data_IF_292700964895
#
_entry.id   IF_292700964895
#
_cell.length_a   1.000
_cell.length_b   1.000
_cell.length_c   1.000
_cell.angle_alpha   90.00
_cell.angle_beta   90.00
_cell.angle_gamma   90.00
#
_symmetry.space_group_name_H-M   'P 1'
#
loop_
_entity.id
_entity.type
_entity.pdbx_description
1 polymer ?
#
# COMPACT_ATOMS: atom_id res chain seq x y z
N UNK A 1 16.24 -13.33 -0.05
CA UNK A 1 16.82 -13.45 1.53
C UNK A 1 16.62 -15.18 2.11
N UNK A 2 15.11 -15.42 1.46
CA UNK A 2 14.30 -17.07 2.43
C UNK A 2 14.88 -17.81 1.27
N UNK A 3 15.06 -18.03 0.15
CA UNK A 3 15.66 -18.58 -0.77
C UNK A 3 14.08 -18.79 -1.58
N UNK A 4 13.29 -17.98 -1.56
CA UNK A 4 11.64 -18.31 -2.51
C UNK A 4 12.15 -18.24 -3.76
N UNK A 5 11.56 -18.53 -4.52
CA UNK A 5 11.45 -18.27 -6.41
C UNK A 5 10.49 -16.73 -6.48
N UNK A 6 11.31 -15.63 -6.26
CA UNK A 6 10.20 -14.33 -6.22
C UNK A 6 9.51 -14.00 -7.76
N UNK A 7 9.03 -13.51 -8.04
CA UNK A 7 8.15 -13.21 -9.34
C UNK A 7 8.17 -11.59 -8.70
N UNK A 8 7.96 -10.55 -9.02
CA UNK A 8 7.46 -8.93 -9.08
C UNK A 8 6.61 -8.49 -9.93
N UNK A 9 5.56 -7.87 -10.03
CA UNK A 9 4.95 -7.62 -10.74
C UNK A 9 4.68 -5.91 -10.42
N UNK A 10 5.13 -4.83 -11.61
CA UNK A 10 4.88 -3.57 -11.20
C UNK A 10 3.87 -2.87 -12.90
N UNK A 11 3.72 -2.02 -12.59
CA UNK A 11 3.16 -1.06 -13.78
C UNK A 11 3.91 -0.15 -14.20
N UNK A 12 5.37 -0.04 -13.79
CA UNK A 12 6.53 0.95 -13.97
C UNK A 12 7.43 -0.01 -14.45
N UNK A 13 8.07 0.18 -15.71
CA UNK A 13 8.98 -0.30 -16.32
C UNK A 13 10.17 0.25 -15.57
N UNK A 14 9.88 1.13 -15.74
CA UNK A 14 11.41 1.67 -15.06
C UNK A 14 12.03 1.33 -13.38
N UNK A 15 10.47 1.29 -12.56
CA UNK A 15 11.04 0.02 -11.20
C UNK A 15 11.23 -1.04 -11.29
N UNK A 16 10.55 -1.72 -12.37
CA UNK A 16 11.13 -3.16 -12.75
C UNK A 16 12.70 -3.27 -13.01
N UNK A 17 13.32 -2.62 -13.64
CA UNK A 17 14.38 -2.08 -14.35
C UNK A 17 15.69 -2.30 -13.09
N UNK A 18 14.90 -1.24 -12.33
CA UNK A 18 15.43 -0.98 -10.96
C UNK A 18 16.03 -1.70 -10.64
N UNK A 19 14.84 -2.80 -10.08
CA UNK A 19 14.91 -4.27 -9.45
C UNK A 19 15.65 -4.62 -10.18
N UNK A 20 15.45 -5.41 -11.14
CA UNK A 20 16.85 -6.13 -12.00
C UNK A 20 18.15 -5.83 -12.05
N UNK A 21 18.01 -4.31 -11.80
CA UNK A 21 20.09 -3.85 -12.02
C UNK A 21 20.23 -4.12 -10.08
N UNK A 22 19.12 -4.27 -9.54
CA UNK A 22 19.88 -4.54 -8.07
C UNK A 22 20.10 -5.92 -8.16
N UNK A 23 19.06 -6.92 -7.89
CA UNK A 23 18.94 -7.92 -7.32
C UNK A 23 19.19 -8.94 -9.06
N UNK A 24 19.79 -8.54 -10.15
CA UNK A 24 19.74 -9.66 -11.31
C UNK A 24 19.28 -10.97 -11.32
N UNK A 25 19.58 -12.08 -11.40
CA UNK A 25 18.80 -12.93 -11.87
C UNK A 25 17.99 -13.97 -10.51
N UNK A 26 18.11 -13.41 -9.71
CA UNK A 26 17.57 -14.03 -8.44
C UNK A 26 16.52 -13.83 -8.04
N UNK A 27 15.31 -12.79 -8.72
CA UNK A 27 13.99 -13.15 -9.38
C UNK A 27 13.51 -12.09 -10.66
N UNK A 28 12.62 -12.73 -10.40
CA UNK A 28 11.81 -12.38 -11.87
C UNK A 28 10.97 -11.17 -11.85
N UNK A 29 10.97 -10.53 -13.27
CA UNK A 29 10.30 -9.13 -12.85
C UNK A 29 9.26 -9.01 -14.76
N UNK A 30 7.57 -9.04 -13.74
CA UNK A 30 6.85 -8.72 -15.13
C UNK A 30 6.05 -7.63 -15.29
N UNK A 31 5.58 -6.98 -16.43
CA UNK A 31 4.43 -5.83 -16.47
C UNK A 31 3.53 -6.54 -15.36
N UNK A 32 2.78 -5.79 -14.60
CA UNK A 32 1.66 -6.00 -14.30
C UNK A 32 0.22 -5.26 -15.36
N UNK A 33 -0.20 -6.49 -15.73
CA UNK A 33 -1.51 -6.84 -16.20
C UNK A 33 -2.47 -7.77 -15.90
N UNK A 34 -3.54 -7.81 -16.47
CA UNK A 34 -4.20 -9.17 -16.01
C UNK A 34 -3.79 -10.51 -16.42
N UNK A 35 -3.09 -10.69 -17.88
CA UNK A 35 -2.88 -11.76 -18.49
C UNK A 35 -1.65 -12.54 -17.24
N UNK A 36 -0.23 -11.32 -16.96
CA UNK A 36 0.32 -11.75 -16.00
C UNK A 36 -0.11 -11.77 -14.50
N UNK A 37 -0.66 -11.18 -13.87
CA UNK A 37 -1.41 -11.44 -12.87
C UNK A 37 -2.52 -12.96 -12.52
N UNK A 38 -3.37 -13.06 -13.82
CA UNK A 38 -3.23 -14.83 -13.36
C UNK A 38 -2.57 -15.52 -13.63
N UNK A 39 -1.74 -15.78 -14.54
CA UNK A 39 -0.57 -16.48 -14.65
C UNK A 39 0.22 -16.81 -13.37
N UNK A 40 0.45 -15.56 -13.01
CA UNK A 40 1.96 -15.83 -11.60
C UNK A 40 0.69 -16.01 -10.69
N UNK A 41 -0.37 -15.70 -10.45
CA UNK A 41 -1.21 -15.97 -9.00
C UNK A 41 -1.34 -17.54 -9.04
N UNK A 42 -1.70 -18.24 -10.17
CA UNK A 42 -2.37 -19.32 -10.58
C UNK A 42 -1.17 -20.67 -10.05
N UNK A 43 0.11 -20.04 -10.08
CA UNK A 43 1.20 -20.65 -10.03
C UNK A 43 2.17 -20.63 -8.43
N UNK A 44 1.52 -19.34 -7.91
CA UNK A 44 2.14 -19.27 -6.51
C UNK A 44 1.97 -19.75 -5.07
N UNK A 45 2.66 -20.00 -4.53
CA UNK A 45 2.81 -20.52 -3.14
C UNK A 45 2.05 -19.29 -2.43
N UNK A 46 2.69 -18.60 -2.37
CA UNK A 46 2.24 -17.06 -1.60
C UNK A 46 2.50 -16.02 -2.60
N UNK A 47 0.73 -15.19 -2.60
CA UNK A 47 1.08 -13.69 -3.35
C UNK A 47 0.67 -12.78 -2.14
N UNK A 48 1.44 -11.55 -2.37
CA UNK A 48 1.63 -10.42 -1.28
C UNK A 48 0.87 -9.25 -2.31
N UNK A 49 -0.15 -8.75 -1.50
CA UNK A 49 -0.33 -7.55 -2.09
C UNK A 49 -0.30 -6.40 -1.75
N UNK A 50 0.71 -5.88 -2.70
CA UNK A 50 1.26 -4.54 -1.59
C UNK A 50 0.71 -3.04 -2.41
N UNK A 51 -0.21 -3.26 -3.02
CA UNK A 51 -0.45 -1.78 -4.19
C UNK A 51 -1.11 -0.70 -3.06
N UNK A 52 -0.43 0.49 -3.35
CA UNK A 52 -0.68 1.81 -2.86
C UNK A 52 -1.25 2.77 -3.70
N UNK A 53 -2.07 3.32 -3.62
CA UNK A 53 -2.39 5.05 -4.37
C UNK A 53 -2.62 5.62 -2.98
N UNK A 54 -1.97 6.67 -2.61
CA UNK A 54 -2.54 7.32 -1.52
C UNK A 54 -3.57 8.38 -1.93
N UNK A 55 -4.79 7.90 -0.54
CA UNK A 55 -5.76 8.69 -0.57
C UNK A 55 -6.64 8.06 -1.16
N UNK A 56 -6.42 7.02 -1.74
CA UNK A 56 -7.51 6.10 -2.72
C UNK A 56 -7.51 4.46 -2.32
N UNK A 57 -8.84 4.41 -2.47
CA UNK A 57 -8.83 2.72 -2.21
C UNK A 57 -7.89 2.30 -3.40
N UNK A 58 -7.48 0.94 -2.86
CA UNK A 58 -7.02 0.21 -3.69
C UNK A 58 -7.80 -0.39 -5.25
N UNK A 59 -6.84 -0.45 -5.97
CA UNK A 59 -7.57 -1.33 -6.76
C UNK A 59 -7.79 -2.87 -6.67
N UNK A 60 -9.00 -3.34 -7.13
CA UNK A 60 -8.98 -5.27 -7.15
C UNK A 60 -8.07 -5.78 -8.12
N UNK A 61 -7.08 -6.33 -7.96
CA UNK A 61 -5.92 -6.68 -8.96
C UNK A 61 -6.00 -8.18 -9.04
N UNK A 62 -6.42 -8.71 -8.27
CA UNK A 62 -6.73 -10.21 -8.07
C UNK A 62 -8.57 -10.76 -7.46
N UNK A 63 -8.88 -11.04 -9.13
CA UNK A 63 -10.18 -11.97 -8.93
C UNK A 63 -10.64 -12.66 -7.83
N UNK A 64 -12.02 -13.26 -7.37
CA UNK A 64 -12.31 -14.59 -7.31
C UNK A 64 -11.84 -15.53 -7.82
N UNK A 65 -12.08 -15.16 -9.16
CA UNK A 65 -11.94 -16.65 -10.33
C UNK A 65 -10.25 -16.80 -10.26
N UNK A 66 -9.16 -15.62 -10.25
CA UNK A 66 -7.56 -16.05 -9.91
C UNK A 66 -7.43 -16.85 -8.91
N UNK A 67 -8.01 -16.80 -7.88
CA UNK A 67 -7.68 -17.45 -6.27
C UNK A 67 -8.66 -18.48 -6.27
N UNK A 68 -9.60 -19.01 -7.08
CA UNK A 68 -10.38 -20.44 -7.11
C UNK A 68 -9.38 -21.32 -7.95
N UNK A 69 -8.19 -20.67 -9.11
CA UNK A 69 -7.08 -21.42 -9.48
C UNK A 69 -5.94 -21.43 -9.04
N UNK A 70 -5.84 -21.29 -7.39
CA UNK A 70 -4.64 -21.60 -6.58
C UNK A 70 -4.72 -22.55 -5.56
N UNK A 71 -3.47 -23.12 -5.54
CA UNK A 71 -3.36 -25.03 -4.87
C UNK A 71 -3.55 -24.34 -3.42
N UNK A 72 -4.55 -25.30 -3.15
CA UNK A 72 -5.01 -25.53 -1.65
C UNK A 72 -4.01 -25.32 -0.77
N UNK A 73 -4.08 -24.68 0.18
CA UNK A 73 -2.93 -24.23 1.09
C UNK A 73 -2.22 -23.07 1.28
N UNK A 74 -2.28 -22.37 -0.12
CA UNK A 74 -1.94 -21.38 -0.71
C UNK A 74 -2.11 -20.06 -0.10
N UNK A 75 -1.08 -18.88 0.30
CA UNK A 75 -1.55 -17.70 1.26
C UNK A 75 -1.46 -16.91 0.22
N UNK A 76 -3.00 -15.95 0.61
CA UNK A 76 -2.63 -14.43 0.19
C UNK A 76 -2.41 -13.83 1.37
N UNK A 77 -1.51 -12.58 1.72
CA UNK A 77 -1.01 -11.78 2.32
C UNK A 77 -1.83 -9.63 1.88
N UNK A 78 -2.68 -9.17 2.10
CA UNK A 78 -2.78 -8.05 1.87
C UNK A 78 -2.79 -6.90 2.60
N UNK A 79 -1.37 -6.74 2.07
CA UNK A 79 -0.93 -5.64 2.71
C UNK A 79 -1.92 -4.03 2.71
N UNK A 80 -2.67 -3.93 1.73
CA UNK A 80 -3.35 -2.82 1.43
C UNK A 80 -4.91 -3.03 1.78
N UNK A 81 -5.16 -4.24 2.74
CA UNK A 81 -6.53 -4.44 3.48
C UNK A 81 -6.89 -3.35 4.20
N UNK A 82 -6.38 -2.49 4.64
CA UNK A 82 -6.68 -1.06 5.29
C UNK A 82 -7.07 0.01 4.42
N UNK A 83 -6.84 -0.16 2.95
CA UNK A 83 -7.73 0.46 1.79
C UNK A 83 -8.56 -0.15 1.17
N UNK A 84 -9.12 -0.98 1.88
CA UNK A 84 -10.28 -1.86 0.96
C UNK A 84 -9.50 -3.04 0.26
N UNK A 85 -8.13 -3.24 0.54
CA UNK A 85 -7.14 -4.69 -0.22
C UNK A 85 -7.41 -4.95 -1.68
N UNK A 86 -6.25 -6.04 -2.29
CA UNK A 86 -6.35 -5.83 -3.79
C UNK A 86 -6.82 -7.14 -4.16
N UNK A 87 -7.27 -8.48 -3.60
CA UNK A 87 -8.34 -9.65 -3.69
C UNK A 87 -9.42 -9.07 -3.32
N UNK A 88 -10.73 -9.17 -4.67
CA UNK A 88 -11.63 -9.88 -4.38
C UNK A 88 -11.89 -10.15 -3.31
N UNK A 89 -11.61 -11.05 -2.69
CA UNK A 89 -11.44 -12.14 -1.70
C UNK A 89 -11.16 -12.26 -0.16
N UNK A 90 -10.60 -10.72 -0.47
CA UNK A 90 -10.62 -9.99 0.79
C UNK A 90 -11.57 -9.38 1.10
N UNK A 91 -12.63 -9.94 2.36
CA UNK A 91 -14.17 -9.82 2.97
C UNK A 91 -14.19 -9.01 3.98
N UNK A 92 -13.07 -9.08 4.84
CA UNK A 92 -12.87 -8.36 5.92
C UNK A 92 -11.35 -8.31 6.62
N UNK A 93 -11.04 -7.23 7.08
CA UNK A 93 -9.96 -7.06 8.14
C UNK A 93 -10.03 -8.39 9.11
N UNK A 94 -8.96 -8.55 9.38
CA UNK A 94 -8.42 -9.69 10.67
C UNK A 94 -7.35 -8.93 11.23
N UNK A 95 -7.26 -9.73 13.15
CA UNK A 95 -6.62 -8.95 13.48
C UNK A 95 -5.26 -9.92 14.04
N UNK A 96 -4.73 -9.43 14.91
CA UNK A 96 -3.35 -10.22 15.42
C UNK A 96 -3.89 -11.84 16.42
N UNK A 97 -4.97 -11.57 17.21
CA UNK A 97 -5.27 -12.71 17.91
C UNK A 97 -6.12 -13.40 16.69
N UNK A 98 -6.66 -12.95 15.73
CA UNK A 98 -7.39 -14.27 14.69
C UNK A 98 -6.74 -13.91 13.30
N UNK A 99 -5.85 -13.80 13.04
CA UNK A 99 -5.04 -12.95 11.37
C UNK A 99 -5.35 -13.42 10.50
N UNK A 100 -6.17 -15.18 10.24
CA UNK A 100 -6.32 -15.38 9.17
C UNK A 100 -7.83 -16.43 8.28
N UNK A 101 -8.12 -16.01 7.96
CA UNK A 101 -9.44 -17.40 7.52
C UNK A 101 -9.32 -17.75 5.90
N UNK A 102 -9.69 -18.67 5.63
CA UNK A 102 -9.83 -19.91 4.56
C UNK A 102 -11.27 -19.13 3.79
N UNK A 103 -10.52 -19.17 2.29
CA UNK A 103 -11.39 -19.34 1.34
C UNK A 103 -11.27 -19.52 -0.12
N UNK A 104 -12.07 -20.56 -0.38
CA UNK A 104 -12.09 -21.37 -1.59
C UNK A 104 -10.62 -22.45 -1.62
N UNK A 105 -9.94 -22.55 0.13
CA UNK A 105 -9.11 -23.65 -0.07
C UNK A 105 -7.61 -22.82 0.08
N UNK A 106 -7.89 -21.18 -0.04
CA UNK A 106 -6.41 -20.45 0.33
C UNK A 106 -6.67 -19.70 1.42
N UNK A 107 -5.26 -19.84 2.61
CA UNK A 107 -5.31 -18.80 3.70
C UNK A 107 -5.35 -17.34 2.89
N UNK A 108 -5.95 -16.54 3.86
CA UNK A 108 -5.95 -15.06 3.82
C UNK A 108 -5.29 -14.85 5.22
N UNK A 109 -4.38 -13.89 4.98
CA UNK A 109 -4.01 -12.85 5.99
C UNK A 109 -4.42 -11.39 5.73
N UNK A 110 -4.89 -10.83 6.11
CA UNK A 110 -5.57 -9.56 5.95
C UNK A 110 -5.68 -8.95 7.09
N UNK A 111 -4.58 -8.80 7.95
CA UNK A 111 -4.50 -7.65 9.74
C UNK A 111 -3.93 -6.27 9.16
N UNK A 112 -5.18 -5.85 9.32
CA UNK A 112 -4.81 -4.20 9.60
C UNK A 112 -3.63 -3.94 10.32
N UNK A 113 -2.68 -3.25 10.43
CA UNK A 113 -1.37 -2.58 10.99
C UNK A 113 -0.60 -3.83 11.37
N UNK A 114 -0.08 -4.64 9.98
CA UNK A 114 0.98 -5.52 10.56
C UNK A 114 2.09 -5.16 10.67
N UNK A 115 2.40 -3.85 10.95
CA UNK A 115 4.02 -3.59 11.93
C UNK A 115 3.60 -4.22 13.15
N UNK A 116 2.15 -3.64 14.13
CA UNK A 116 1.72 -3.49 15.25
C UNK A 116 2.68 -5.16 16.08
N UNK A 117 2.98 -5.66 15.26
CA UNK A 117 3.65 -7.61 15.59
C UNK A 117 4.67 -7.43 15.83
N UNK A 118 5.56 -5.90 15.65
CA UNK A 118 6.76 -6.06 15.91
C UNK A 118 7.03 -4.22 16.41
N UNK A 119 5.68 -4.03 16.79
CA UNK A 119 5.97 -2.24 17.73
C UNK A 119 6.92 -1.70 17.97
N UNK A 120 7.55 -2.12 18.28
CA UNK A 120 9.20 -1.24 18.71
C UNK A 120 9.98 -0.92 17.67
N UNK A 121 10.23 -1.79 16.81
CA UNK A 121 10.81 -1.46 15.29
C UNK A 121 9.89 -0.92 14.48
N UNK A 122 8.36 -1.19 14.68
CA UNK A 122 8.01 0.10 13.42
C UNK A 122 7.86 1.03 13.98
N UNK A 123 7.95 1.65 15.09
CA UNK A 123 7.74 2.66 16.24
C UNK A 123 8.83 3.69 16.01
N UNK A 124 9.95 3.25 16.44
CA UNK A 124 11.09 3.53 16.04
C UNK A 124 11.96 4.30 14.24
N UNK A 125 11.16 2.58 13.55
CA UNK A 125 11.47 3.17 11.91
C UNK A 125 10.59 4.94 11.79
N UNK A 126 9.11 4.70 12.19
CA UNK A 126 8.34 5.61 11.56
C UNK A 126 9.23 7.38 12.32
N UNK A 127 9.27 6.92 13.91
CA UNK A 127 9.83 7.99 14.56
C UNK A 127 11.02 8.79 14.00
N UNK A 128 11.58 8.45 13.57
CA UNK A 128 12.73 8.51 12.92
C UNK A 128 12.64 9.64 11.74
N UNK A 129 11.88 9.54 10.71
CA UNK A 129 11.56 10.04 9.49
C UNK A 129 10.20 11.33 9.86
N UNK A 130 9.73 10.89 10.73
CA UNK A 130 8.40 11.86 10.82
C UNK A 130 9.25 13.32 12.28
N UNK A 131 9.70 12.59 12.99
CA UNK A 131 9.78 14.01 13.84
C UNK A 131 10.55 15.04 13.22
N UNK A 132 11.66 14.86 12.36
CA UNK A 132 11.93 16.20 11.86
C UNK A 132 11.18 17.01 11.00
N UNK A 133 9.79 16.72 10.72
CA UNK A 133 9.12 17.05 10.03
C UNK A 133 8.30 17.83 11.17
N UNK A 134 7.93 17.03 12.40
CA UNK A 134 7.01 17.55 13.35
C UNK A 134 7.49 18.87 13.97
N UNK A 135 9.12 18.77 13.91
CA UNK A 135 10.14 19.77 14.65
C UNK A 135 10.28 21.03 13.17
N UNK A 136 10.09 20.58 12.11
CA UNK A 136 10.22 22.05 11.24
C UNK A 136 9.54 23.19 11.44
N UNK A 137 8.08 22.26 11.61
CA UNK A 137 6.23 22.67 10.82
C UNK A 137 6.68 23.29 12.67
N UNK A 138 6.90 22.95 14.01
CA UNK A 138 6.85 23.46 15.53
C UNK A 138 7.76 24.98 15.17
N UNK A 139 9.08 24.68 14.39
CA UNK A 139 10.04 25.81 14.55
C UNK A 139 9.66 26.54 13.87
N UNK A 140 8.86 26.85 12.84
CA UNK A 140 9.05 27.75 11.38
C UNK A 140 6.75 28.05 11.54
N UNK A 141 6.54 27.24 11.55
CA UNK A 141 4.87 27.51 11.08
C UNK A 141 4.14 26.96 10.11
N UNK A 142 3.33 26.02 10.01
CA UNK A 142 2.64 25.78 8.72
C UNK A 142 3.08 26.25 7.38
N UNK A 143 2.39 27.61 7.48
CA UNK A 143 2.27 28.61 6.11
C UNK A 143 4.07 28.60 5.37
N UNK A 144 4.90 29.15 6.23
CA UNK A 144 5.88 29.20 6.44
C UNK A 144 7.33 28.33 5.39
N UNK A 145 6.79 26.77 6.05
CA UNK A 145 7.30 25.69 5.53
C UNK A 145 6.86 25.63 4.26
N UNK A 146 5.86 25.46 4.20
CA UNK A 146 4.92 25.24 3.08
C UNK A 146 5.37 25.97 1.44
N UNK A 147 5.65 27.61 1.74
CA UNK A 147 6.69 28.12 0.67
C UNK A 147 7.71 27.50 0.32
N UNK A 148 8.49 26.70 1.45
CA UNK A 148 9.55 26.42 0.66
C UNK A 148 9.93 24.55 0.54
N UNK A 149 8.70 23.92 1.30
CA UNK A 149 8.54 22.37 1.09
C UNK A 149 7.41 21.98 0.56
N UNK A 150 7.83 21.30 -0.80
CA UNK A 150 6.52 21.07 -1.84
C UNK A 150 5.96 19.93 -1.01
N UNK A 151 6.51 19.27 0.04
CA UNK A 151 6.49 17.84 0.73
C UNK A 151 5.39 18.02 1.67
N UNK A 152 5.74 18.78 2.41
CA UNK A 152 4.75 19.35 3.27
C UNK A 152 3.39 19.96 2.54
N UNK A 153 3.60 20.56 2.02
CA UNK A 153 2.25 21.73 1.48
C UNK A 153 1.59 19.82 0.81
N UNK A 154 2.42 19.41 0.16
CA UNK A 154 1.65 17.62 -0.13
C UNK A 154 0.79 16.74 0.46
N UNK A 155 1.40 17.10 1.70
CA UNK A 155 1.06 16.60 3.08
C UNK A 155 -0.55 16.89 4.18
N UNK A 156 -0.39 18.25 3.59
CA UNK A 156 -2.18 18.82 3.87
C UNK A 156 -3.23 17.96 3.70
N UNK A 157 -3.86 17.43 4.19
CA UNK A 157 -4.99 17.00 3.92
C UNK A 157 -6.28 17.42 4.52
N UNK A 158 -6.50 18.08 5.43
CA UNK A 158 -7.29 19.08 5.84
C UNK A 158 -6.90 20.09 6.25
N UNK A 159 -7.11 21.48 5.85
CA UNK A 159 -7.15 22.75 6.59
C UNK A 159 -8.03 23.72 6.60
N UNK A 160 -8.34 24.73 7.70
CA UNK A 160 -9.39 25.57 7.86
C UNK A 160 -11.07 25.07 7.56
N UNK A 161 -10.83 23.32 8.28
CA UNK A 161 -12.73 23.16 7.45
C UNK A 161 -12.30 22.76 6.40
N UNK A 162 -11.80 22.81 5.34
CA UNK A 162 -11.61 22.42 3.89
C UNK A 162 -10.58 20.79 3.81
N UNK A 163 -11.23 20.66 2.65
CA UNK A 163 -10.58 18.96 2.32
C UNK A 163 -9.13 19.20 1.10
N UNK A 164 -8.45 19.63 1.48
CA UNK A 164 -7.45 19.60 0.60
C UNK A 164 -6.20 18.68 -0.26
N UNK A 165 -6.79 17.65 -0.53
CA UNK A 165 -6.15 16.45 -0.98
C UNK A 165 -7.34 15.58 -2.10
N UNK A 166 -6.81 15.79 -3.28
CA UNK A 166 -8.06 15.62 -4.03
C UNK A 166 -8.27 14.29 -4.19
N UNK A 167 -7.63 13.11 -3.96
CA UNK A 167 -7.78 11.68 -3.90
C UNK A 167 -8.66 11.54 -2.97
N UNK A 168 -8.56 12.08 -1.42
CA UNK A 168 -9.47 11.90 -0.34
C UNK A 168 -10.72 12.65 -0.52
N UNK A 169 -10.49 13.69 -0.86
CA UNK A 169 -11.81 14.13 -1.42
C UNK A 169 -12.70 13.80 -2.35
N UNK A 170 -12.92 13.12 -3.35
CA UNK A 170 -13.48 12.35 -4.37
C UNK A 170 -13.49 11.00 -3.75
N UNK A 171 -12.62 10.54 -2.52
CA UNK A 171 -13.28 8.97 -2.69
C UNK A 171 -13.96 8.99 -1.45
N UNK A 172 -14.36 10.57 -1.03
CA UNK A 172 -15.33 10.48 0.10
C UNK A 172 -16.91 11.69 -0.54
N UNK A 173 -16.49 11.94 -1.75
CA UNK A 173 -17.44 12.60 -2.59
C UNK A 173 -17.85 13.72 -1.52
N UNK A 174 -16.36 14.46 -1.20
CA UNK A 174 -16.34 15.95 -0.76
C UNK A 174 -16.05 16.82 -1.64
N UNK A 175 -16.23 18.43 -1.57
CA UNK A 175 -15.67 19.12 -1.91
C UNK A 175 -14.16 19.48 -1.55
N UNK A 176 -13.54 19.81 -2.79
CA UNK A 176 -12.10 19.79 -3.34
C UNK A 176 -11.36 21.15 -3.06
N UNK A 177 -10.39 21.63 -2.28
CA UNK A 177 -9.49 22.87 -2.16
C UNK A 177 -8.35 22.78 -2.32
N UNK A 178 -7.62 23.76 -2.99
CA UNK A 178 -6.23 24.07 -3.05
C UNK A 178 -5.72 24.23 -1.79
N UNK A 179 -4.73 23.58 -1.23
CA UNK A 179 -4.05 23.39 -0.06
C UNK A 179 -3.63 24.99 0.10
N UNK A 180 -2.45 25.23 -1.01
CA UNK A 180 -1.86 26.75 -0.89
C UNK A 180 -3.23 27.96 -0.68
N UNK A 181 -4.49 27.55 -1.06
CA UNK A 181 -4.90 28.89 -0.89
C UNK A 181 -5.70 29.26 0.56
N UNK A 182 -5.33 28.11 1.56
CA UNK A 182 -6.12 28.05 2.69
C UNK A 182 -5.02 28.25 3.87
N UNK A 183 -3.72 28.55 3.18
CA UNK A 183 -2.49 28.91 4.42
C UNK A 183 -2.20 29.83 4.93
N UNK A 184 -3.86 31.64 4.42
CA UNK A 184 -3.61 32.89 4.92
C UNK A 184 -4.95 33.04 5.01
#
# INVERSE_FOLDING_TARGET
GMGANVTILDISAARLAQIDEQFGNSLSTLISDSYHIEEAVAKADLVIGAVLIPGSKAPKLVSEEMVKQMSPGSVLVDIAIDQGGIFETSDHITTHDDPIYIKHGVVHYAVANMPGAVAQTATYALTNVTIPYALRIANQGLAELCETNSDVLAGINTINGNVTYKAVADAHLLPYVEAGTQLY
#
